data_IF_036251192376
#
_entry.id   IF_036251192376
#
_cell.length_a   1.000
_cell.length_b   1.000
_cell.length_c   1.000
_cell.angle_alpha   90.00
_cell.angle_beta   90.00
_cell.angle_gamma   90.00
#
_symmetry.space_group_name_H-M   'P 1'
#
loop_
_entity.id
_entity.type
_entity.pdbx_description
1 polymer ?
#
# COMPACT_ATOMS: atom_id res chain seq x y z
N UNK A 1 -28.33 -13.99 20.43
CA UNK A 1 -28.05 -15.59 19.60
C UNK A 1 -28.09 -15.35 17.85
N UNK A 2 -29.51 -14.98 17.22
CA UNK A 2 -29.22 -14.55 16.11
C UNK A 2 -28.32 -14.35 15.54
N UNK A 3 -27.77 -12.62 15.87
CA UNK A 3 -26.92 -12.00 15.51
C UNK A 3 -25.67 -12.67 15.48
N UNK A 4 -25.52 -13.53 16.87
CA UNK A 4 -24.19 -14.30 16.37
C UNK A 4 -24.17 -15.46 15.65
N UNK A 5 -25.22 -16.24 15.12
CA UNK A 5 -25.47 -17.10 14.36
C UNK A 5 -25.23 -16.23 12.79
N UNK A 6 -25.88 -15.11 12.57
CA UNK A 6 -25.54 -14.28 11.25
C UNK A 6 -24.34 -14.32 11.66
N UNK A 7 -23.14 -14.13 12.42
CA UNK A 7 -21.69 -13.56 12.31
C UNK A 7 -21.12 -14.84 11.91
N UNK A 8 -21.07 -15.96 12.47
CA UNK A 8 -20.76 -16.82 12.25
C UNK A 8 -20.56 -17.64 10.27
N UNK A 9 -22.02 -17.53 9.78
CA UNK A 9 -22.02 -17.58 8.68
C UNK A 9 -21.99 -16.97 7.39
N UNK A 10 -21.39 -15.10 8.03
CA UNK A 10 -21.01 -14.01 7.01
C UNK A 10 -19.66 -15.05 6.31
N UNK A 11 -19.86 -14.40 4.82
CA UNK A 11 -18.10 -14.61 4.59
C UNK A 11 -17.25 -13.47 5.26
N UNK A 12 -15.58 -13.75 4.89
CA UNK A 12 -14.87 -13.07 5.41
C UNK A 12 -13.94 -13.65 6.57
N UNK A 13 -13.05 -13.22 6.85
CA UNK A 13 -11.66 -13.56 7.96
C UNK A 13 -12.54 -13.60 9.15
N UNK A 14 -12.08 -14.93 9.53
CA UNK A 14 -12.24 -15.42 10.94
C UNK A 14 -11.97 -13.97 11.93
N UNK A 15 -10.61 -13.54 11.94
CA UNK A 15 -10.36 -12.72 13.08
C UNK A 15 -11.43 -11.87 13.28
N UNK A 16 -11.99 -11.52 12.01
CA UNK A 16 -13.44 -10.14 12.05
C UNK A 16 -14.57 -10.76 12.98
N UNK A 17 -14.82 -11.82 12.76
CA UNK A 17 -15.75 -12.63 13.17
C UNK A 17 -15.86 -13.07 14.70
N UNK A 18 -14.83 -13.20 15.32
CA UNK A 18 -14.32 -13.71 16.32
C UNK A 18 -14.47 -12.40 17.45
N UNK A 19 -14.04 -11.12 16.91
CA UNK A 19 -13.97 -9.90 17.54
C UNK A 19 -15.21 -9.35 17.68
N UNK A 20 -16.25 -9.53 16.26
CA UNK A 20 -17.80 -9.08 16.75
C UNK A 20 -18.28 -9.66 17.35
N UNK A 21 -18.39 -11.09 17.38
CA UNK A 21 -18.94 -12.28 18.56
C UNK A 21 -18.36 -11.35 20.19
N UNK A 22 -17.34 -11.15 19.85
CA UNK A 22 -16.40 -11.18 21.66
C UNK A 22 -17.17 -9.45 21.90
N UNK A 23 -17.40 -8.81 21.26
CA UNK A 23 -18.56 -7.21 20.99
C UNK A 23 -19.75 -7.89 21.21
N UNK A 24 -20.24 -8.19 20.96
CA UNK A 24 -22.19 -8.55 21.00
C UNK A 24 -22.09 -9.67 22.49
N UNK A 25 -21.01 -10.14 22.57
CA UNK A 25 -21.52 -11.26 23.70
C UNK A 25 -20.81 -10.22 25.10
N UNK A 26 -19.81 -9.22 25.12
CA UNK A 26 -19.38 -8.41 25.84
C UNK A 26 -20.63 -7.55 26.58
N UNK A 27 -21.25 -6.86 25.30
CA UNK A 27 -22.62 -5.74 25.43
C UNK A 27 -23.65 -6.16 24.00
N UNK A 28 -24.29 -7.34 24.63
CA UNK A 28 -25.53 -7.46 23.91
C UNK A 28 -26.64 -6.48 23.05
N UNK A 29 -26.78 -5.60 23.54
CA UNK A 29 -27.81 -4.88 23.27
C UNK A 29 -26.61 -3.36 22.21
N UNK A 30 -25.91 -3.11 22.93
CA UNK A 30 -24.59 -2.11 22.19
C UNK A 30 -24.21 -2.36 21.08
N UNK A 31 -23.86 -4.11 21.58
CA UNK A 31 -22.71 -4.53 20.76
C UNK A 31 -23.62 -4.77 18.98
N UNK A 32 -24.86 -5.45 19.46
CA UNK A 32 -25.24 -5.28 18.27
C UNK A 32 -25.99 -4.42 17.80
N UNK A 33 -26.42 -3.36 18.24
CA UNK A 33 -26.66 -2.10 17.29
C UNK A 33 -25.79 -1.49 16.61
N UNK A 34 -24.40 -1.72 17.27
CA UNK A 34 -23.01 -1.32 16.79
C UNK A 34 -22.58 -1.88 15.52
N UNK A 35 -23.07 -3.64 15.78
CA UNK A 35 -22.39 -4.28 14.46
C UNK A 35 -23.59 -3.90 13.73
N UNK A 36 -24.57 -3.98 13.44
CA UNK A 36 -25.73 -3.61 12.80
C UNK A 36 -25.21 -2.14 11.97
N UNK A 37 -25.35 -1.15 12.66
CA UNK A 37 -24.54 0.17 12.50
C UNK A 37 -23.32 -0.15 11.11
N UNK A 38 -22.51 -1.00 11.33
CA UNK A 38 -21.18 -0.80 10.62
C UNK A 38 -21.93 -1.43 9.49
N UNK A 39 -22.14 -2.62 9.72
CA UNK A 39 -23.00 -3.59 8.42
C UNK A 39 -24.11 -3.10 7.28
N UNK A 40 -24.60 -1.94 8.20
CA UNK A 40 -25.77 -1.48 7.01
C UNK A 40 -25.36 -0.80 6.22
N UNK A 41 -23.93 -0.34 5.87
CA UNK A 41 -22.99 0.51 5.35
C UNK A 41 -23.59 0.81 3.44
N UNK A 42 -24.91 1.80 3.54
CA UNK A 42 -25.33 2.66 2.04
C UNK A 42 -24.49 3.06 1.60
N UNK A 43 -23.48 3.88 2.28
CA UNK A 43 -23.01 4.86 1.75
C UNK A 43 -21.59 3.55 1.18
N UNK A 44 -20.85 2.77 1.74
CA UNK A 44 -20.56 1.68 0.79
C UNK A 44 -20.43 1.27 -0.31
N UNK A 45 -21.57 0.77 -0.21
CA UNK A 45 -22.47 -0.17 -1.48
C UNK A 45 -22.44 0.67 -2.68
N UNK A 46 -22.52 1.99 -2.04
CA UNK A 46 -22.65 3.18 -3.35
C UNK A 46 -21.62 3.34 -4.32
N UNK A 47 -20.27 2.73 -3.23
CA UNK A 47 -18.99 3.52 -3.51
C UNK A 47 -18.55 2.16 -4.35
N UNK A 48 -18.50 1.10 -3.76
CA UNK A 48 -18.54 -0.41 -4.52
C UNK A 48 -18.85 -0.87 -5.67
N UNK A 49 -20.49 -0.40 -6.06
CA UNK A 49 -20.83 -0.53 -7.07
C UNK A 49 -20.39 0.49 -8.46
N UNK A 50 -20.06 2.07 -7.70
CA UNK A 50 -19.37 2.93 -8.64
C UNK A 50 -17.82 2.84 -8.77
N UNK A 51 -16.94 2.23 -8.25
CA UNK A 51 -15.90 1.73 -8.68
C UNK A 51 -15.81 0.38 -9.57
N UNK A 52 -16.85 -0.85 -9.44
CA UNK A 52 -17.20 -1.81 -10.45
C UNK A 52 -17.39 -1.33 -11.55
N UNK A 53 -18.53 -0.31 -11.48
CA UNK A 53 -18.58 0.53 -12.76
C UNK A 53 -17.18 1.05 -13.44
N UNK A 54 -16.39 1.73 -12.86
CA UNK A 54 -15.43 2.36 -13.15
C UNK A 54 -14.02 1.57 -13.73
N UNK A 55 -14.43 0.18 -12.92
CA UNK A 55 -13.04 -0.73 -13.70
C UNK A 55 -13.79 -1.43 -14.70
N UNK A 56 -14.90 -1.29 -15.44
CA UNK A 56 -15.18 -1.88 -16.63
C UNK A 56 -15.61 -0.89 -17.32
N UNK A 57 -15.50 0.65 -17.07
CA UNK A 57 -15.46 1.56 -17.78
C UNK A 57 -14.04 1.85 -18.34
N UNK A 58 -12.97 1.55 -17.54
CA UNK A 58 -11.19 1.42 -17.43
C UNK A 58 -10.62 0.01 -18.59
N UNK A 59 -11.47 -1.19 -18.13
CA UNK A 59 -10.58 -2.57 -18.61
C UNK A 59 -10.52 -2.09 -19.90
N UNK A 60 -10.59 -1.61 -21.43
CA UNK A 60 -10.61 -1.20 -22.78
C UNK A 60 -9.21 -0.74 -22.44
N UNK A 61 -8.81 0.24 -21.18
CA UNK A 61 -7.61 0.87 -21.14
C UNK A 61 -6.11 0.04 -20.37
N UNK A 62 -6.74 -1.06 -20.09
CA UNK A 62 -6.02 -1.96 -19.25
C UNK A 62 -5.24 -3.67 -19.91
N UNK A 63 -5.63 -3.47 -21.31
CA UNK A 63 -5.25 -4.65 -21.79
C UNK A 63 -4.11 -5.24 -21.82
N UNK A 64 -4.02 -6.70 -21.94
CA UNK A 64 -3.08 -7.65 -21.53
C UNK A 64 -2.16 -7.72 -22.57
N UNK A 65 -1.39 -7.87 -22.87
CA UNK A 65 -0.02 -7.80 -24.70
C UNK A 65 -0.31 -9.49 -24.12
N UNK A 66 -0.74 -10.18 -25.04
CA UNK A 66 -0.81 -11.63 -25.13
C UNK A 66 0.86 -12.26 -25.42
N UNK A 67 1.48 -12.00 -25.69
CA UNK A 67 3.13 -12.02 -26.15
C UNK A 67 3.98 -11.26 -24.82
N UNK A 68 3.32 -10.70 -23.81
CA UNK A 68 3.76 -10.79 -22.49
C UNK A 68 3.58 -11.85 -21.42
N UNK A 69 2.07 -12.61 -21.53
CA UNK A 69 2.12 -13.40 -21.10
C UNK A 69 2.44 -14.67 -21.64
N UNK A 70 2.20 -15.40 -22.85
CA UNK A 70 3.09 -16.28 -23.70
C UNK A 70 4.67 -16.51 -23.44
N UNK A 71 5.57 -15.66 -23.28
CA UNK A 71 7.04 -14.94 -23.00
C UNK A 71 7.32 -15.46 -21.50
N UNK A 72 6.03 -14.73 -20.52
CA UNK A 72 6.28 -15.69 -18.94
C UNK A 72 6.12 -16.91 -18.78
N UNK A 73 4.47 -17.37 -19.27
CA UNK A 73 4.29 -18.83 -19.42
C UNK A 73 5.37 -19.84 -20.20
N UNK A 74 6.23 -19.15 -20.99
CA UNK A 74 7.25 -19.89 -21.29
C UNK A 74 8.58 -19.94 -20.79
N UNK A 75 8.72 -19.22 -19.57
CA UNK A 75 9.74 -19.02 -18.70
C UNK A 75 9.40 -20.27 -17.69
N UNK A 76 8.36 -20.57 -17.57
CA UNK A 76 8.07 -21.94 -16.58
C UNK A 76 8.26 -21.26 -14.83
N UNK A 77 8.12 -19.62 -15.36
CA UNK A 77 8.63 -19.37 -13.83
C UNK A 77 6.85 -19.55 -12.83
N UNK A 78 7.02 -19.59 -11.60
CA UNK A 78 6.28 -19.23 -11.26
C UNK A 78 5.05 -17.99 -11.07
N UNK A 79 5.65 -17.11 -11.36
CA UNK A 79 5.28 -15.86 -11.62
C UNK A 79 4.13 -16.06 -12.59
N UNK A 80 4.02 -16.18 -13.46
CA UNK A 80 3.21 -16.66 -14.72
C UNK A 80 1.90 -16.70 -14.08
N UNK A 81 1.61 -17.66 -13.38
CA UNK A 81 0.52 -17.78 -12.21
C UNK A 81 0.12 -16.37 -11.77
N UNK A 82 1.04 -16.01 -11.03
CA UNK A 82 0.63 -14.55 -10.25
C UNK A 82 0.31 -13.45 -11.29
N UNK A 83 0.87 -13.28 -12.22
CA UNK A 83 0.74 -12.20 -13.51
C UNK A 83 -0.59 -12.77 -14.15
N UNK A 84 -0.91 -13.89 -13.87
CA UNK A 84 -2.59 -14.43 -14.89
C UNK A 84 -3.33 -14.53 -13.72
N UNK A 85 -3.76 -14.39 -12.36
CA UNK A 85 -4.17 -13.88 -11.47
C UNK A 85 -4.72 -12.24 -11.38
N UNK A 86 -3.49 -11.91 -11.63
CA UNK A 86 -3.98 -10.13 -11.45
C UNK A 86 -4.00 -9.60 -12.87
N UNK A 87 -3.98 -9.72 -14.23
CA UNK A 87 -4.44 -9.37 -15.05
C UNK A 87 -5.76 -10.20 -15.14
N UNK A 88 -6.07 -11.26 -15.22
CA UNK A 88 -7.64 -11.66 -15.71
C UNK A 88 -8.55 -11.87 -15.08
N UNK A 89 -7.85 -12.08 -13.39
CA UNK A 89 -9.35 -11.84 -12.64
C UNK A 89 -9.08 -10.63 -11.82
N UNK A 90 -7.88 -9.35 -11.79
CA UNK A 90 -8.39 -8.49 -11.57
C UNK A 90 -7.96 -6.84 -12.18
N UNK A 91 -7.63 -7.44 -13.46
CA UNK A 91 -7.66 -6.39 -14.65
C UNK A 91 -6.18 -5.50 -14.26
N UNK A 92 -5.07 -6.12 -13.75
CA UNK A 92 -3.72 -5.39 -13.60
C UNK A 92 -2.51 -6.35 -14.85
N UNK A 93 -2.45 -5.46 -16.09
CA UNK A 93 -1.65 -5.95 -16.82
C UNK A 93 -0.18 -6.46 -16.48
N UNK A 94 0.45 -7.18 -17.01
CA UNK A 94 1.77 -7.62 -16.90
C UNK A 94 2.38 -6.46 -18.22
N UNK A 95 3.51 -5.81 -18.12
CA UNK A 95 4.07 -4.99 -18.91
C UNK A 95 5.64 -5.08 -18.60
N UNK A 96 6.31 -5.51 -19.77
CA UNK A 96 7.64 -5.62 -20.09
C UNK A 96 8.74 -4.49 -20.75
N UNK A 97 7.92 -3.40 -21.31
CA UNK A 97 8.39 -2.11 -21.51
C UNK A 97 8.47 -1.07 -20.64
N UNK A 98 9.50 -1.20 -19.64
CA UNK A 98 8.79 -0.29 -18.24
C UNK A 98 10.32 -0.10 -17.54
N UNK A 99 11.13 0.78 -17.53
CA UNK A 99 12.06 1.01 -16.84
C UNK A 99 11.42 1.34 -15.43
N UNK A 100 12.08 0.84 -14.45
CA UNK A 100 12.10 0.79 -12.90
C UNK A 100 13.31 1.66 -12.46
N UNK A 101 13.61 2.37 -11.57
CA UNK A 101 14.04 3.03 -10.78
C UNK A 101 13.84 2.83 -9.23
N UNK A 102 14.57 2.28 -8.42
CA UNK A 102 14.23 1.85 -7.37
C UNK A 102 15.08 3.38 -6.13
N UNK A 103 13.98 3.96 -5.09
CA UNK A 103 14.88 4.87 -4.10
C UNK A 103 14.16 4.46 -2.50
N UNK A 104 16.01 4.08 -2.35
CA UNK A 104 15.74 3.50 -0.54
C UNK A 104 15.51 4.51 0.48
N UNK A 105 15.53 5.92 -0.14
CA UNK A 105 14.94 6.91 1.12
C UNK A 105 13.78 7.44 0.60
N UNK A 106 13.56 8.75 1.14
CA UNK A 106 12.56 9.68 0.85
C UNK A 106 13.00 10.91 0.19
N UNK A 107 14.32 11.17 0.84
CA UNK A 107 15.18 12.69 -0.29
C UNK A 107 15.72 12.38 -1.70
N UNK A 108 15.78 10.75 -1.98
CA UNK A 108 16.04 10.62 -3.41
C UNK A 108 14.82 10.46 -4.10
N UNK A 109 13.80 10.25 -3.44
CA UNK A 109 12.44 9.78 -4.39
C UNK A 109 12.03 11.52 -4.63
N UNK A 110 12.53 12.44 -3.93
CA UNK A 110 11.61 13.91 -3.62
C UNK A 110 12.85 14.61 -4.62
N UNK A 111 13.86 14.12 -4.58
CA UNK A 111 14.84 15.05 -5.54
C UNK A 111 14.44 14.68 -7.24
N UNK A 112 14.24 13.62 -7.01
CA UNK A 112 14.17 12.66 -8.10
C UNK A 112 12.50 13.56 -8.97
N UNK A 113 11.61 13.20 -7.79
CA UNK A 113 10.24 13.62 -8.22
C UNK A 113 9.95 15.41 -8.75
N UNK A 114 10.60 16.51 -7.95
CA UNK A 114 10.88 17.51 -8.27
C UNK A 114 11.50 18.13 -10.06
N UNK A 115 12.38 17.23 -10.41
CA UNK A 115 12.99 17.15 -11.67
C UNK A 115 11.99 16.64 -12.78
N UNK A 116 11.24 15.61 -12.19
CA UNK A 116 10.16 15.03 -13.31
C UNK A 116 8.98 16.22 -13.42
N UNK A 117 8.58 16.67 -12.16
CA UNK A 117 7.35 17.33 -12.04
C UNK A 117 7.89 18.70 -12.84
N UNK A 118 8.69 19.06 -12.91
CA UNK A 118 9.11 20.55 -13.73
C UNK A 118 9.25 20.08 -15.17
N UNK A 119 9.56 18.77 -15.41
CA UNK A 119 9.65 18.22 -17.53
C UNK A 119 7.86 17.78 -17.88
N UNK A 120 6.80 18.12 -16.78
CA UNK A 120 5.49 17.66 -17.33
C UNK A 120 4.86 18.99 -18.35
N UNK A 121 4.18 18.53 -19.26
CA UNK A 121 3.74 18.92 -20.49
C UNK A 121 2.42 18.55 -20.57
N UNK A 122 1.49 18.05 -20.32
CA UNK A 122 0.30 17.26 -20.16
C UNK A 122 -0.25 17.52 -19.20
N UNK A 123 0.08 16.58 -18.38
CA UNK A 123 -0.93 16.53 -17.22
C UNK A 123 -0.14 15.74 -15.95
N UNK A 124 -0.78 16.21 -14.72
CA UNK A 124 0.17 15.84 -13.40
C UNK A 124 -0.94 14.93 -12.27
N UNK A 125 -0.85 13.93 -12.42
CA UNK A 125 -1.64 13.25 -11.37
C UNK A 125 -1.29 12.52 -10.20
N UNK A 126 -1.87 13.49 -8.83
CA UNK A 126 -1.05 12.93 -7.22
C UNK A 126 -2.46 12.21 -6.64
N UNK A 127 -1.59 11.37 -6.03
CA UNK A 127 -2.92 10.84 -4.39
C UNK A 127 -1.75 10.87 -3.64
N UNK A 128 -2.06 11.20 -2.29
CA UNK A 128 -1.66 10.68 -0.82
C UNK A 128 -2.58 10.71 0.01
N UNK A 129 -1.99 10.41 1.23
CA UNK A 129 -2.71 9.84 2.19
C UNK A 129 -2.42 10.50 3.46
N UNK A 130 -1.39 10.97 3.59
CA UNK A 130 -0.27 12.33 4.13
C UNK A 130 -0.08 13.47 3.59
N UNK A 131 -0.53 14.79 3.82
CA UNK A 131 0.23 15.90 3.28
C UNK A 131 -0.08 17.08 4.25
N UNK A 132 1.34 17.52 4.66
CA UNK A 132 1.82 18.34 5.78
C UNK A 132 2.19 19.57 5.09
N UNK A 133 2.06 21.02 4.91
CA UNK A 133 2.69 22.15 5.37
C UNK A 133 3.83 22.11 5.47
N UNK A 134 5.21 22.63 4.50
CA UNK A 134 6.13 22.51 4.98
C UNK A 134 7.16 22.05 3.57
N UNK A 135 8.43 22.04 4.02
CA UNK A 135 9.49 22.29 2.85
C UNK A 135 9.20 20.93 1.25
N UNK A 136 9.01 19.94 1.51
CA UNK A 136 8.20 19.30 0.93
C UNK A 136 7.44 19.10 0.27
N UNK A 137 6.18 19.65 0.70
CA UNK A 137 5.20 20.10 0.55
C UNK A 137 4.85 21.15 -0.63
N UNK A 138 5.47 22.00 0.16
CA UNK A 138 5.47 24.13 -0.46
C UNK A 138 6.35 23.80 -1.48
N UNK A 139 6.88 23.17 -2.07
CA UNK A 139 8.52 23.27 -3.02
C UNK A 139 7.40 22.91 -4.06
N UNK A 140 6.57 21.74 -4.14
CA UNK A 140 6.04 20.78 -4.95
C UNK A 140 4.78 21.82 -5.11
N UNK A 141 3.90 22.55 -4.47
CA UNK A 141 2.53 23.05 -5.03
C UNK A 141 3.62 24.16 -5.47
N UNK A 142 4.64 25.07 -5.68
CA UNK A 142 5.42 26.11 -6.53
C UNK A 142 5.73 25.58 -7.69
N UNK A 143 5.44 24.47 -7.90
CA UNK A 143 5.66 23.83 -9.24
C UNK A 143 4.86 23.51 -9.81
N UNK A 144 3.63 22.78 -8.94
CA UNK A 144 2.44 22.81 -9.47
C UNK A 144 1.31 24.33 -9.90
N UNK A 145 2.03 24.94 -9.32
CA UNK A 145 0.95 26.42 -9.62
C UNK A 145 1.68 26.90 -10.73
N UNK A 146 3.25 26.80 -10.94
CA UNK A 146 3.64 27.17 -12.38
C UNK A 146 3.27 26.30 -13.18
N UNK A 147 3.51 25.01 -13.46
CA UNK A 147 2.82 24.04 -14.37
C UNK A 147 1.49 24.32 -14.79
N UNK A 148 0.72 24.57 -13.74
CA UNK A 148 -0.96 25.15 -14.49
C UNK A 148 -0.95 26.20 -15.11
N UNK A 149 0.18 27.45 -14.94
CA UNK A 149 -0.04 28.55 -15.58
C UNK A 149 1.01 28.57 -17.37
N UNK A 150 1.22 27.35 -17.45
CA UNK A 150 2.03 27.06 -18.63
C UNK A 150 0.69 25.82 -19.50
N UNK A 151 0.11 25.84 -18.57
CA UNK A 151 -1.23 25.13 -18.88
C UNK A 151 -1.38 23.38 -18.71
N UNK A 152 -0.53 22.77 -17.77
CA UNK A 152 -0.40 21.65 -17.89
C UNK A 152 -1.79 21.27 -16.71
N UNK A 153 -2.50 19.91 -17.31
CA UNK A 153 -3.49 19.81 -16.19
C UNK A 153 -3.38 19.08 -14.62
N UNK A 154 -3.69 19.79 -14.01
CA UNK A 154 -2.66 19.37 -12.49
C UNK A 154 -4.01 18.63 -11.80
N UNK A 155 -4.38 17.20 -11.45
CA UNK A 155 -5.05 16.46 -10.34
C UNK A 155 -4.14 16.50 -9.10
N UNK A 156 -4.90 16.58 -7.77
CA UNK A 156 -4.42 16.25 -6.45
C UNK A 156 -5.61 15.76 -5.46
N UNK A 157 -5.41 14.30 -5.42
CA UNK A 157 -6.70 14.34 -4.37
C UNK A 157 -5.14 13.69 -3.25
N UNK A 158 -5.72 13.74 -1.98
CA UNK A 158 -5.91 13.68 -0.33
C UNK A 158 -7.29 12.87 0.17
N UNK A 159 -6.38 12.28 1.19
CA UNK A 159 -7.30 11.63 2.27
C UNK A 159 -7.67 12.50 3.49
N UNK A 160 -9.01 12.28 3.30
CA UNK A 160 -9.91 13.29 4.70
C UNK A 160 -9.13 12.92 5.83
N UNK A 161 -8.26 12.17 6.55
CA UNK A 161 -7.62 12.09 7.85
C UNK A 161 -6.43 13.36 7.85
N UNK A 162 -6.06 14.21 6.57
CA UNK A 162 -5.02 15.24 6.20
C UNK A 162 -6.23 16.55 7.14
N UNK A 163 -7.26 16.36 7.17
CA UNK A 163 -8.20 17.31 7.81
C UNK A 163 -8.54 17.47 9.56
N UNK A 164 -7.65 16.62 9.96
CA UNK A 164 -7.91 16.58 11.43
C UNK A 164 -6.95 17.25 12.00
N UNK A 165 -6.10 17.34 11.91
CA UNK A 165 -4.54 17.74 12.53
C UNK A 165 -3.77 18.88 11.39
N UNK A 166 -3.76 18.48 9.89
CA UNK A 166 -2.94 18.67 9.23
C UNK A 166 -3.07 20.24 8.06
N UNK A 167 -4.22 19.60 7.43
CA UNK A 167 -4.86 20.39 6.70
C UNK A 167 -5.78 21.13 6.91
N UNK A 168 -6.95 22.62 6.88
CA UNK A 168 -7.97 23.14 7.17
C UNK A 168 -8.75 22.53 5.93
N UNK A 169 -10.09 22.19 6.35
CA UNK A 169 -11.25 21.37 5.60
C UNK A 169 -11.44 22.06 4.45
N UNK A 170 -10.85 23.89 4.35
CA UNK A 170 -11.17 24.42 3.19
C UNK A 170 -10.51 24.29 1.98
N UNK A 171 -9.14 22.98 2.53
CA UNK A 171 -7.82 23.29 1.39
C UNK A 171 -7.88 22.90 0.09
N UNK A 172 -8.39 22.11 -0.28
CA UNK A 172 -9.18 22.01 -1.50
C UNK A 172 -9.76 23.27 -2.48
N UNK A 173 -10.37 24.10 -2.23
CA UNK A 173 -10.92 25.72 -2.47
C UNK A 173 -9.57 26.25 -2.67
N UNK A 174 -8.60 26.37 -1.49
CA UNK A 174 -6.92 27.06 -1.51
C UNK A 174 -6.70 26.87 -2.80
N UNK A 175 -6.37 25.45 -3.00
CA UNK A 175 -5.45 24.63 -4.19
C UNK A 175 -6.81 25.50 -5.42
N UNK A 176 -7.54 25.17 -5.91
CA UNK A 176 -8.76 25.44 -6.87
C UNK A 176 -8.53 27.12 -7.24
N UNK A 177 -8.04 27.25 -5.99
CA UNK A 177 -7.91 29.37 -6.57
C UNK A 177 -6.53 29.50 -7.42
N UNK A 178 -5.65 28.01 -7.34
CA UNK A 178 -4.60 28.40 -8.28
C UNK A 178 -4.67 27.73 -9.38
N UNK A 179 -5.61 27.27 -10.00
CA UNK A 179 -6.46 26.45 -11.01
C UNK A 179 -5.58 24.60 -11.15
N UNK A 180 -5.26 24.34 -9.62
CA UNK A 180 -5.30 23.09 -9.41
C UNK A 180 -6.34 22.39 -9.28
N UNK A 181 -7.07 21.16 -10.29
CA UNK A 181 -8.27 20.67 -9.66
C UNK A 181 -8.15 19.54 -8.40
N UNK A 182 -8.29 20.00 -6.97
CA UNK A 182 -8.18 19.30 -5.73
C UNK A 182 -9.38 18.56 -5.35
N UNK A 183 -9.26 17.08 -4.68
CA UNK A 183 -10.45 16.53 -3.30
C UNK A 183 -9.80 15.78 -2.79
N UNK A 184 -10.95 15.99 -1.72
CA UNK A 184 -10.34 15.20 -0.64
C UNK A 184 -11.11 13.87 -0.52
N UNK A 185 -10.34 12.86 -0.96
CA UNK A 185 -11.29 11.29 -0.43
C UNK A 185 -11.81 11.03 0.61
N UNK A 186 -12.61 10.24 0.78
CA UNK A 186 -12.94 9.63 2.19
C UNK A 186 -12.66 10.77 3.40
N UNK A 187 -14.21 12.00 2.71
CA UNK A 187 -14.28 12.88 4.07
C UNK A 187 -14.53 12.04 5.26
N UNK A 188 -14.23 12.47 6.42
CA UNK A 188 -14.61 12.23 8.06
C UNK A 188 -15.59 12.80 8.06
N UNK A 189 -16.76 12.38 8.65
CA UNK A 189 -18.30 13.18 8.96
C UNK A 189 -18.82 12.17 10.01
N UNK A 190 -18.10 12.72 11.48
CA UNK A 190 -18.69 12.59 12.25
C UNK A 190 -20.25 11.80 12.73
N UNK A 191 -20.05 10.51 13.02
CA UNK A 191 -21.30 9.78 13.44
C UNK A 191 -22.26 9.68 11.73
N UNK A 192 -21.78 9.75 10.86
CA UNK A 192 -22.66 9.38 9.42
C UNK A 192 -22.28 8.65 8.94
N UNK A 193 -20.83 7.69 9.18
CA UNK A 193 -20.58 7.22 7.80
C UNK A 193 -19.89 6.31 8.69
N UNK A 194 -19.96 5.17 8.11
CA UNK A 194 -18.65 3.86 8.74
C UNK A 194 -17.60 3.60 7.56
N UNK A 195 -18.08 4.60 6.51
CA UNK A 195 -16.51 4.77 5.20
C UNK A 195 -15.42 4.93 5.67
N UNK A 196 -15.23 5.75 6.76
CA UNK A 196 -14.22 6.50 7.68
C UNK A 196 -13.03 5.19 8.05
N UNK A 197 -13.48 3.89 8.11
CA UNK A 197 -12.56 3.40 8.25
C UNK A 197 -12.06 2.37 7.07
N UNK A 198 -12.81 2.71 5.77
CA UNK A 198 -11.73 2.60 4.42
C UNK A 198 -11.22 3.61 4.08
N UNK A 199 -9.80 4.01 4.49
CA UNK A 199 -9.08 4.89 3.94
C UNK A 199 -7.81 5.10 2.52
N UNK A 200 -7.87 6.34 2.08
CA UNK A 200 -7.22 5.63 0.87
C UNK A 200 -5.44 5.73 1.05
N UNK A 201 -5.02 4.84 1.28
CA UNK A 201 -3.77 4.85 1.82
C UNK A 201 -2.61 4.95 0.56
N UNK A 202 -2.96 5.14 -0.65
CA UNK A 202 -2.34 5.06 -1.79
C UNK A 202 -1.02 6.61 -2.26
N UNK A 203 0.02 6.00 -2.58
CA UNK A 203 0.94 7.34 -2.99
C UNK A 203 1.26 6.70 -4.65
N UNK A 204 0.53 7.78 -5.12
CA UNK A 204 0.86 7.52 -6.49
C UNK A 204 0.72 9.19 -7.42
N UNK A 205 2.12 9.26 -7.99
CA UNK A 205 2.52 10.54 -8.86
C UNK A 205 2.25 10.10 -10.56
N UNK A 206 1.53 10.51 -11.05
CA UNK A 206 1.59 10.33 -12.18
C UNK A 206 2.06 11.59 -13.50
N UNK A 207 2.79 11.39 -14.08
CA UNK A 207 3.22 12.88 -15.11
C UNK A 207 3.01 12.33 -16.26
N UNK A 208 2.41 12.59 -16.90
CA UNK A 208 2.21 12.54 -18.81
C UNK A 208 1.86 11.17 -19.09
N UNK A 209 1.36 10.51 -18.34
CA UNK A 209 1.22 8.95 -18.60
C UNK A 209 2.34 7.85 -18.55
N UNK A 210 3.89 8.64 -18.80
CA UNK A 210 5.09 7.95 -19.22
C UNK A 210 5.83 8.14 -18.02
N UNK A 211 5.51 8.69 -16.49
CA UNK A 211 6.62 8.52 -15.57
C UNK A 211 5.36 8.03 -14.40
N UNK A 212 5.69 7.46 -13.68
CA UNK A 212 4.76 7.28 -12.24
C UNK A 212 5.75 6.90 -11.13
N UNK A 213 5.12 7.35 -10.26
CA UNK A 213 5.79 7.01 -8.36
C UNK A 213 4.77 6.52 -7.52
N UNK A 214 5.06 5.65 -7.25
CA UNK A 214 4.85 3.90 -5.94
C UNK A 214 5.65 4.32 -5.23
N UNK A 215 5.14 4.17 -3.72
CA UNK A 215 5.80 3.81 -2.38
C UNK A 215 5.22 3.83 -1.17
N UNK A 216 5.63 3.87 0.14
CA UNK A 216 5.19 4.33 1.03
C UNK A 216 5.44 6.33 1.43
N UNK A 217 6.36 6.68 0.78
CA UNK A 217 6.58 8.35 1.15
C UNK A 217 5.55 8.90 0.99
N UNK A 218 4.84 9.57 2.17
CA UNK A 218 3.89 10.29 1.81
C UNK A 218 4.46 12.40 1.32
N UNK A 219 3.90 13.15 1.64
CA UNK A 219 4.43 14.22 1.04
C UNK A 219 4.40 15.46 2.57
N UNK A 220 5.58 15.01 3.44
CA UNK A 220 5.28 15.54 4.78
C UNK A 220 7.08 15.99 5.06
N UNK A 221 7.36 16.52 5.72
CA UNK A 221 9.17 16.82 6.08
C UNK A 221 9.48 15.70 6.94
N UNK A 222 9.53 14.72 7.93
CA UNK A 222 9.51 13.43 8.23
C UNK A 222 10.09 12.92 7.48
N UNK A 223 9.12 12.29 6.21
CA UNK A 223 9.91 11.49 5.14
C UNK A 223 10.61 11.88 4.33
N UNK A 224 11.80 13.00 4.35
CA UNK A 224 12.29 13.21 3.83
C UNK A 224 13.43 13.79 4.85
N UNK A 225 13.28 13.43 6.08
CA UNK A 225 13.84 13.41 7.13
C UNK A 225 14.20 15.11 7.16
N UNK A 226 13.85 16.21 6.77
CA UNK A 226 13.97 17.52 7.79
C UNK A 226 13.47 17.58 8.63
N UNK A 227 12.33 16.84 9.65
CA UNK A 227 11.21 17.00 10.38
C UNK A 227 11.79 15.75 11.32
N UNK A 228 12.92 15.56 12.12
CA UNK A 228 12.65 14.30 13.10
C UNK A 228 11.70 14.23 14.07
N UNK A 229 10.73 12.72 13.78
CA UNK A 229 9.66 12.60 14.55
C UNK A 229 9.86 11.32 15.23
N UNK A 230 10.43 10.63 14.87
CA UNK A 230 10.85 9.28 15.43
C UNK A 230 12.37 8.70 14.98
N UNK A 231 13.22 9.45 15.09
CA UNK A 231 14.47 9.42 14.63
C UNK A 231 14.45 9.21 12.84
N UNK A 232 15.68 8.76 12.66
CA UNK A 232 15.84 8.45 11.06
C UNK A 232 14.14 7.53 10.49
N UNK A 233 13.67 8.24 9.41
CA UNK A 233 12.63 8.33 8.77
C UNK A 233 13.24 7.19 7.26
N UNK A 234 12.99 5.48 7.36
CA UNK A 234 13.24 4.79 6.58
C UNK A 234 11.79 4.49 5.59
N UNK A 235 11.84 5.06 4.07
CA UNK A 235 10.97 5.17 3.98
C UNK A 235 11.16 4.47 1.77
N UNK A 236 10.69 3.93 1.44
CA UNK A 236 11.07 3.66 -0.27
C UNK A 236 9.99 3.73 -1.01
N UNK A 237 10.74 4.53 -2.07
CA UNK A 237 9.43 4.45 -3.71
C UNK A 237 10.30 3.79 -4.86
N UNK A 238 9.39 3.66 -5.82
CA UNK A 238 9.71 2.97 -7.36
C UNK A 238 9.37 4.29 -7.97
N UNK A 239 9.67 4.72 -9.15
CA UNK A 239 9.83 5.05 -10.79
C UNK A 239 9.60 4.22 -11.25
N UNK A 240 8.48 4.13 -12.19
CA UNK A 240 8.18 3.51 -13.35
C UNK A 240 8.12 4.62 -14.22
N UNK A 241 8.85 4.05 -15.56
CA UNK A 241 8.76 4.94 -16.78
C UNK A 241 8.45 3.93 -18.17
N UNK A 242 7.39 4.16 -19.13
CA UNK A 242 6.81 3.24 -19.79
C UNK A 242 5.17 2.83 -19.53
N UNK A 243 5.33 1.55 -20.15
CA UNK A 243 3.95 1.10 -20.56
C UNK A 243 3.19 0.66 -19.14
N UNK A 244 3.61 0.81 -18.27
CA UNK A 244 3.32 0.06 -17.00
C UNK A 244 2.43 1.71 -16.34
N UNK A 245 2.86 2.81 -16.29
CA UNK A 245 2.45 4.19 -16.14
C UNK A 245 1.21 4.01 -16.46
N UNK A 246 0.56 3.44 -17.41
CA UNK A 246 -0.68 3.28 -17.59
C UNK A 246 -1.63 2.66 -16.75
N UNK A 247 -1.35 1.56 -16.10
CA UNK A 247 -2.11 1.08 -14.94
C UNK A 247 -2.54 2.36 -13.52
N UNK A 248 -1.27 2.86 -13.22
CA UNK A 248 -1.30 4.23 -12.58
C UNK A 248 -2.05 4.85 -12.95
N UNK A 249 -2.04 5.58 -13.88
CA UNK A 249 -2.97 6.44 -14.61
C UNK A 249 -4.53 5.84 -14.31
N UNK A 250 -4.78 4.59 -14.64
CA UNK A 250 -5.90 4.20 -14.59
C UNK A 250 -6.58 3.88 -13.15
N UNK A 251 -5.84 3.61 -12.18
CA UNK A 251 -5.78 3.50 -10.70
C UNK A 251 -6.07 4.68 -10.54
N UNK A 252 -5.68 5.63 -10.79
CA UNK A 252 -5.47 7.34 -10.07
C UNK A 252 -6.96 7.71 -10.60
N UNK A 253 -7.36 7.51 -11.85
CA UNK A 253 -8.64 7.73 -12.65
C UNK A 253 -9.91 6.91 -11.91
N UNK A 254 -9.66 6.01 -11.78
CA UNK A 254 -10.83 5.41 -10.86
C UNK A 254 -11.11 5.83 -9.66
N UNK A 255 -10.45 6.26 -9.14
CA UNK A 255 -10.75 6.83 -7.65
C UNK A 255 -10.89 8.04 -7.98
N UNK A 256 -10.35 8.81 -8.65
CA UNK A 256 -10.87 10.31 -8.83
C UNK A 256 -12.25 10.64 -9.12
N UNK A 257 -12.53 9.27 -9.92
CA UNK A 257 -14.17 9.51 -10.63
C UNK A 257 -15.13 9.06 -9.84
N UNK A 258 -14.88 7.91 -8.61
CA UNK A 258 -16.00 7.81 -7.49
C UNK A 258 -16.88 9.02 -7.05
N UNK A 259 -16.88 9.93 -7.40
CA UNK A 259 -17.80 10.75 -6.84
C UNK A 259 -18.29 11.26 -8.22
N UNK A 260 -17.69 11.68 -9.51
CA UNK A 260 -17.86 12.01 -10.39
C UNK A 260 -19.43 11.63 -10.92
N UNK A 261 -20.21 12.29 -11.51
CA UNK A 261 -21.19 12.00 -12.79
C UNK A 261 -20.69 12.00 -14.18
N UNK A 262 -20.43 10.81 -14.73
CA UNK A 262 -20.43 11.31 -16.26
C UNK A 262 -19.21 10.20 -16.51
N UNK A 263 -19.03 10.23 -17.95
CA UNK A 263 -18.10 9.23 -18.34
C UNK A 263 -16.57 10.21 -18.29
N UNK A 264 -15.81 10.04 -18.08
CA UNK A 264 -14.14 10.93 -18.38
C UNK A 264 -13.88 9.94 -19.68
N UNK A 265 -13.02 11.06 -20.51
CA UNK A 265 -12.28 10.27 -21.40
C UNK A 265 -10.93 9.87 -21.52
N UNK A 266 -11.32 8.54 -21.10
CA UNK A 266 -10.19 7.89 -20.50
C UNK A 266 -9.19 8.03 -21.66
N UNK A 267 -9.16 7.67 -22.88
CA UNK A 267 -8.31 7.70 -24.22
C UNK A 267 -7.41 9.10 -24.18
N UNK A 268 -7.62 10.31 -23.85
CA UNK A 268 -6.65 11.41 -24.02
C UNK A 268 -5.50 11.14 -22.83
N UNK A 269 -5.74 10.31 -21.96
CA UNK A 269 -4.35 9.83 -21.08
C UNK A 269 -3.26 8.91 -21.25
N UNK A 270 -3.99 8.15 -22.57
CA UNK A 270 -3.17 6.89 -23.02
C UNK A 270 -1.90 7.91 -23.62
N UNK A 271 -1.04 6.73 -23.45
CA UNK A 271 0.43 7.16 -23.66
C UNK A 271 0.75 6.02 -25.07
N UNK A 272 1.13 6.17 -26.15
CA UNK A 272 1.66 5.28 -27.49
C UNK A 272 2.54 4.05 -26.70
N UNK A 273 1.78 2.91 -26.43
CA UNK A 273 3.36 1.71 -26.28
C UNK A 273 3.85 1.38 -26.99
N UNK A 274 5.18 1.15 -26.31
CA UNK A 274 6.74 0.42 -26.87
C UNK A 274 5.83 -0.76 -28.10
N UNK A 275 6.78 -0.47 -29.68
CA UNK A 275 6.23 -1.29 -30.14
C UNK A 275 6.93 -2.29 -30.43
N UNK A 276 8.22 -2.72 -29.65
CA UNK A 276 8.99 -3.94 -29.48
C UNK A 276 8.74 -3.82 -28.14
N UNK A 277 8.85 -5.62 -27.38
CA UNK A 277 9.73 -5.92 -26.16
C UNK A 277 10.82 -5.16 -25.91
N UNK A 278 11.43 -5.16 -24.66
CA UNK A 278 12.37 -5.43 -24.18
C UNK A 278 12.61 -5.87 -23.05
N UNK A 279 13.37 -7.41 -23.44
CA UNK A 279 13.66 -8.62 -23.00
C UNK A 279 14.39 -7.82 -21.72
N UNK A 280 15.42 -7.17 -21.38
CA UNK A 280 16.39 -6.66 -20.33
C UNK A 280 15.87 -5.88 -19.13
N UNK A 281 14.29 -5.56 -19.72
CA UNK A 281 13.67 -4.72 -18.27
C UNK A 281 12.76 -5.50 -17.36
N UNK A 282 13.07 -7.04 -17.60
CA UNK A 282 11.99 -8.20 -16.86
C UNK A 282 10.26 -7.77 -17.05
N UNK A 283 9.84 -7.94 -16.21
CA UNK A 283 8.21 -7.98 -16.25
C UNK A 283 7.99 -6.96 -14.88
N UNK A 284 7.26 -5.86 -14.70
CA UNK A 284 6.19 -5.05 -13.90
C UNK A 284 4.90 -5.10 -13.91
N UNK A 285 4.25 -5.02 -12.87
CA UNK A 285 2.99 -5.25 -12.31
C UNK A 285 2.09 -4.19 -11.43
N UNK A 286 2.10 -3.05 -11.65
CA UNK A 286 1.73 -1.96 -10.97
C UNK A 286 0.00 -2.93 -10.75
N UNK A 287 -0.50 -2.65 -9.03
CA UNK A 287 -1.62 -3.29 -8.66
C UNK A 287 -1.78 -2.34 -7.83
N UNK A 288 -3.46 -2.32 -7.50
CA UNK A 288 -4.07 -1.54 -6.53
C UNK A 288 -5.05 -2.87 -5.98
N UNK A 289 -5.17 -2.31 -4.22
CA UNK A 289 -5.79 -2.92 -3.24
C UNK A 289 -7.34 -2.34 -3.01
N UNK A 290 -8.46 -3.20 -2.98
CA UNK A 290 -9.72 -2.09 -2.58
C UNK A 290 -10.12 -2.83 -1.55
N UNK A 291 -11.07 -2.21 -0.32
CA UNK A 291 -11.42 -2.98 0.42
C UNK A 291 -13.06 -3.23 0.42
N UNK A 292 -13.33 -3.16 -0.89
CA UNK A 292 -14.97 -3.46 -1.44
C UNK A 292 -14.97 -4.38 -2.92
N UNK A 293 -14.05 -4.97 -3.13
CA UNK A 293 -14.24 -5.88 -4.00
C UNK A 293 -13.90 -7.95 -3.63
N UNK A 294 -13.84 -7.93 -2.12
CA UNK A 294 -13.26 -9.25 -1.60
C UNK A 294 -12.07 -9.96 -2.30
N UNK A 295 -11.41 -9.25 -2.42
CA UNK A 295 -10.09 -9.71 -2.70
C UNK A 295 -8.66 -9.10 -2.19
N UNK A 296 -8.05 -9.81 -2.12
CA UNK A 296 -6.94 -9.22 -1.01
C UNK A 296 -5.71 -9.15 -2.15
N UNK A 297 -5.54 -8.46 -2.35
CA UNK A 297 -4.49 -8.10 -3.92
C UNK A 297 -3.52 -8.55 -3.14
N UNK A 298 -3.10 -7.57 -1.95
CA UNK A 298 -1.83 -6.89 -1.77
C UNK A 298 -1.05 -8.34 -0.74
N UNK A 299 -2.39 -9.48 -0.14
CA UNK A 299 -1.95 -10.14 0.47
C UNK A 299 -1.20 -11.38 -0.37
N UNK A 300 -2.40 -11.88 -1.53
CA UNK A 300 -2.10 -12.64 -2.14
C UNK A 300 -0.77 -12.32 -2.97
N UNK A 301 -0.50 -10.95 -2.97
CA UNK A 301 1.18 -10.98 -3.66
C UNK A 301 1.98 -11.62 -2.80
N UNK A 302 2.36 -11.10 -1.24
CA UNK A 302 3.08 -11.60 -0.46
C UNK A 302 2.82 -13.18 -0.42
N UNK A 303 1.61 -13.84 0.04
CA UNK A 303 1.69 -15.12 -0.20
C UNK A 303 2.52 -15.86 -1.59
N UNK A 304 2.28 -14.80 -2.67
CA UNK A 304 2.91 -15.40 -3.32
C UNK A 304 4.32 -15.36 -3.48
N UNK A 305 4.95 -14.44 -3.19
CA UNK A 305 6.41 -14.28 -3.05
C UNK A 305 6.83 -15.46 -1.88
N UNK A 306 5.93 -15.75 -0.53
CA UNK A 306 6.34 -16.41 0.33
C UNK A 306 6.36 -17.66 0.04
N UNK A 307 5.54 -18.16 -0.63
CA UNK A 307 4.79 -19.86 -1.03
C UNK A 307 6.43 -20.26 -2.55
N UNK A 308 7.10 -19.18 -2.95
CA UNK A 308 7.63 -19.45 -4.23
C UNK A 308 8.88 -19.27 -4.38
N UNK A 309 9.26 -18.57 -2.56
CA UNK A 309 10.88 -18.24 -2.95
C UNK A 309 11.44 -19.79 -2.41
N UNK A 310 12.78 -19.46 -2.68
CA UNK A 310 13.44 -20.52 -2.48
C UNK A 310 15.12 -20.59 -1.58
N UNK A 311 15.34 -19.12 -1.65
CA UNK A 311 16.71 -19.29 -0.84
C UNK A 311 16.63 -18.21 0.22
N UNK A 312 15.30 -17.00 0.27
CA UNK A 312 14.93 -16.21 0.95
C UNK A 312 13.57 -15.14 1.08
N UNK A 313 13.07 -14.59 1.81
CA UNK A 313 12.23 -13.39 1.60
C UNK A 313 12.52 -12.74 3.04
N UNK A 314 13.02 -11.64 2.33
CA UNK A 314 13.44 -10.19 2.62
C UNK A 314 12.39 -8.95 2.70
N UNK A 315 11.87 -8.53 4.32
CA UNK A 315 10.77 -8.07 4.33
C UNK A 315 11.40 -6.87 5.69
N UNK A 316 10.83 -5.37 5.13
CA UNK A 316 10.50 -4.29 5.61
C UNK A 316 9.22 -3.64 5.37
N UNK A 317 8.65 -3.82 7.24
CA UNK A 317 6.96 -3.44 7.70
C UNK A 317 7.14 -2.20 8.71
N UNK A 318 6.62 -1.43 8.84
CA UNK A 318 5.85 -0.52 9.88
C UNK A 318 5.35 -1.25 11.14
N UNK A 319 4.47 -1.97 10.59
CA UNK A 319 3.51 -2.92 11.07
C UNK A 319 3.80 -4.32 11.10
N UNK A 320 3.46 -4.97 12.47
CA UNK A 320 3.30 -6.40 11.79
C UNK A 320 2.26 -7.20 13.28
N UNK A 321 0.99 -6.98 12.46
CA UNK A 321 -0.30 -7.45 13.04
C UNK A 321 -1.14 -8.22 12.35
N UNK A 322 -0.82 -9.23 12.04
CA UNK A 322 -0.72 -10.54 11.19
C UNK A 322 -2.09 -11.80 11.33
N UNK A 323 -2.87 -12.03 10.40
CA UNK A 323 -3.83 -12.93 10.63
C UNK A 323 -3.03 -14.48 10.37
N UNK A 324 -3.76 -15.13 10.92
CA UNK A 324 -3.60 -16.37 10.83
C UNK A 324 -2.82 -17.05 9.63
N UNK A 325 -3.50 -16.88 8.83
CA UNK A 325 -2.70 -17.26 6.99
C UNK A 325 -1.47 -16.69 7.12
N UNK A 326 -1.65 -15.05 7.11
CA UNK A 326 -0.04 -15.07 7.23
C UNK A 326 1.07 -15.03 8.46
N UNK A 327 1.14 -14.96 9.34
CA UNK A 327 1.53 -15.80 10.43
C UNK A 327 1.97 -17.13 10.53
N UNK A 328 1.49 -17.72 9.72
CA UNK A 328 1.09 -19.56 9.04
C UNK A 328 2.32 -20.17 8.14
N UNK A 329 1.89 -18.99 7.33
CA UNK A 329 2.67 -18.64 5.98
C UNK A 329 4.44 -18.31 6.00
N UNK A 330 4.78 -17.34 6.82
CA UNK A 330 5.94 -17.19 7.33
C UNK A 330 6.45 -17.98 7.97
N UNK A 331 6.17 -18.78 9.10
CA UNK A 331 6.22 -19.75 9.85
C UNK A 331 6.96 -20.81 8.92
N UNK A 332 5.99 -21.32 8.14
CA UNK A 332 5.95 -22.75 7.42
C UNK A 332 7.36 -22.25 6.36
N UNK A 333 7.58 -21.10 5.67
CA UNK A 333 8.57 -20.65 4.85
C UNK A 333 9.83 -20.90 5.35
N UNK A 334 9.90 -20.30 7.08
CA UNK A 334 11.34 -20.60 7.44
C UNK A 334 11.38 -21.80 8.06
N UNK A 335 10.48 -22.30 8.31
CA UNK A 335 11.05 -23.94 8.45
C UNK A 335 10.65 -24.76 7.36
N UNK A 336 10.61 -24.56 6.20
CA UNK A 336 10.77 -24.84 4.91
C UNK A 336 12.29 -25.04 4.32
N UNK A 337 13.14 -24.02 5.18
CA UNK A 337 14.46 -23.90 4.58
C UNK A 337 14.89 -22.44 3.84
N UNK A 338 13.64 -21.79 3.94
CA UNK A 338 13.90 -20.52 3.07
C UNK A 338 14.56 -19.30 4.45
N UNK A 339 15.12 -18.54 4.29
CA UNK A 339 15.60 -17.67 5.12
C UNK A 339 14.33 -16.32 5.09
N UNK A 340 13.54 -16.12 6.07
CA UNK A 340 12.34 -14.98 6.23
C UNK A 340 13.25 -13.91 7.69
N UNK A 341 13.78 -13.32 6.96
CA UNK A 341 14.11 -11.76 7.43
C UNK A 341 12.89 -10.61 8.09
N UNK A 342 12.69 -10.42 8.90
CA UNK A 342 11.56 -8.89 9.08
C UNK A 342 12.19 -7.79 9.74
N UNK A 343 12.12 -6.65 9.28
CA UNK A 343 13.26 -5.56 9.46
C UNK A 343 11.69 -4.42 9.84
N UNK A 344 11.58 -4.16 11.56
CA UNK A 344 10.76 -3.49 12.08
C UNK A 344 10.80 -2.40 12.48
N UNK A 345 10.32 -1.09 12.87
CA UNK A 345 10.98 -0.21 13.75
C UNK A 345 11.27 -0.31 15.14
N UNK A 346 12.70 0.61 15.23
CA UNK A 346 12.64 0.68 16.56
C UNK A 346 12.40 1.62 17.33
N UNK A 347 12.22 2.68 16.90
CA UNK A 347 11.10 3.88 17.60
C UNK A 347 9.90 3.64 17.21
N UNK A 348 8.63 3.43 17.47
CA UNK A 348 7.46 3.63 17.06
C UNK A 348 6.69 4.67 16.97
N UNK A 349 5.71 4.67 15.97
CA UNK A 349 4.76 6.18 15.66
C UNK A 349 3.65 5.87 16.57
N UNK A 350 3.39 4.36 16.80
CA UNK A 350 1.85 4.35 17.50
C UNK A 350 2.36 3.56 18.39
N UNK A 351 2.56 3.12 20.20
CA UNK A 351 2.97 2.43 20.98
C UNK A 351 2.28 1.16 20.85
N UNK A 352 0.21 1.21 20.99
CA UNK A 352 -0.39 0.43 20.88
C UNK A 352 -0.13 -0.56 19.97
N UNK A 353 0.17 -0.38 18.18
CA UNK A 353 0.35 -0.95 17.02
C UNK A 353 1.84 -2.08 17.76
N UNK A 354 2.77 -1.32 17.95
CA UNK A 354 4.10 -2.00 18.34
C UNK A 354 3.79 -3.10 19.77
N UNK A 355 2.84 -2.84 20.47
CA UNK A 355 2.69 -3.63 22.03
C UNK A 355 1.73 -5.04 20.99
N UNK A 356 0.67 -4.42 20.07
CA UNK A 356 0.23 -5.72 19.27
C UNK A 356 1.43 -6.64 18.51
N UNK A 357 2.01 -5.81 17.73
CA UNK A 357 3.75 -6.70 16.59
C UNK A 357 4.44 -6.98 17.71
N UNK A 358 4.50 -6.65 18.98
CA UNK A 358 5.42 -7.47 19.77
C UNK A 358 5.02 -9.20 20.17
N UNK A 359 3.60 -9.34 20.16
CA UNK A 359 2.95 -10.44 20.62
C UNK A 359 2.97 -11.33 19.87
N UNK A 360 3.55 -11.08 17.94
CA UNK A 360 4.08 -12.10 17.56
C UNK A 360 5.12 -12.35 17.23
N UNK A 361 6.19 -11.96 18.04
CA UNK A 361 7.64 -12.36 17.93
C UNK A 361 7.80 -13.12 18.52
N UNK A 362 7.47 -13.51 19.22
CA UNK A 362 7.86 -15.11 20.40
C UNK A 362 7.27 -16.11 19.14
N UNK A 363 6.16 -16.32 18.88
CA UNK A 363 6.02 -17.44 17.51
C UNK A 363 6.81 -17.44 16.40
N UNK A 364 6.90 -16.39 15.93
CA UNK A 364 7.34 -15.99 14.74
C UNK A 364 9.16 -17.07 14.92
N UNK A 365 9.77 -16.06 15.90
CA UNK A 365 11.50 -16.18 16.07
C UNK A 365 11.30 -18.19 16.58
N UNK A 366 10.37 -18.70 17.29
CA UNK A 366 10.57 -20.03 17.78
C UNK A 366 9.92 -20.73 16.52
N UNK A 367 9.60 -19.77 15.63
CA UNK A 367 9.06 -20.93 13.88
C UNK A 367 9.87 -20.81 13.10
N UNK A 368 11.43 -19.83 13.34
CA UNK A 368 12.24 -19.74 12.42
C UNK A 368 12.54 -18.36 11.73
N UNK A 369 11.65 -17.62 11.93
CA UNK A 369 11.50 -16.02 11.12
C UNK A 369 12.65 -15.49 12.19
N UNK A 370 13.71 -14.52 11.41
CA UNK A 370 14.32 -13.69 11.81
C UNK A 370 13.70 -12.65 12.29
N UNK A 371 13.84 -11.40 13.36
CA UNK A 371 12.98 -10.51 13.71
C UNK A 371 14.35 -9.23 13.99
N UNK A 372 14.48 -8.29 13.10
CA UNK A 372 15.13 -7.02 13.23
C UNK A 372 14.75 -5.54 13.82
N UNK A 373 14.89 -4.68 14.57
CA UNK A 373 14.62 -3.64 14.72
C UNK A 373 15.66 -2.71 14.53
N UNK A 374 15.21 -1.55 13.47
CA UNK A 374 16.41 -0.42 12.96
C UNK A 374 16.42 0.82 14.08
N UNK A 375 17.80 0.62 14.71
CA UNK A 375 17.88 1.62 15.17
C UNK A 375 18.08 2.44 15.28
N UNK A 376 18.32 3.44 14.17
CA UNK A 376 18.12 4.88 14.15
C UNK A 376 16.90 5.58 13.78
N UNK A 377 15.73 4.33 13.95
CA UNK A 377 14.63 5.11 14.17
C UNK A 377 13.24 4.46 13.96
N UNK A 378 12.35 5.26 12.74
CA UNK A 378 11.26 4.47 12.22
C UNK A 378 11.45 3.56 10.74
N UNK A 379 11.32 2.76 10.29
CA UNK A 379 11.24 1.61 9.03
C UNK A 379 9.74 2.06 8.85
N UNK A 380 9.62 2.94 7.37
CA UNK A 380 8.17 2.91 7.23
C UNK A 380 7.80 2.34 5.71
N UNK A 381 9.21 1.80 5.50
CA UNK A 381 9.27 1.02 3.96
C UNK A 381 7.94 0.32 3.93
N UNK A 382 7.20 -0.99 3.11
CA UNK A 382 6.53 -1.58 2.51
C UNK A 382 7.32 -2.58 1.05
N UNK A 383 8.16 -3.43 1.82
CA UNK A 383 8.91 -4.01 0.86
C UNK A 383 9.24 -5.78 1.42
N UNK A 384 8.70 -6.28 0.05
CA UNK A 384 9.22 -7.75 0.20
C UNK A 384 10.21 -7.99 -1.17
N UNK A 385 11.38 -8.52 -0.70
CA UNK A 385 12.07 -9.08 -2.11
C UNK A 385 12.88 -10.95 -1.94
N UNK A 386 12.76 -11.25 -2.33
CA UNK A 386 13.39 -13.11 -2.55
C UNK A 386 14.23 -12.83 -4.36
N UNK A 387 14.98 -13.75 -3.45
CA UNK A 387 15.84 -14.72 -4.50
C UNK A 387 16.49 -13.58 -5.39
N UNK A 388 16.74 -12.76 -4.96
CA UNK A 388 17.43 -11.63 -6.28
C UNK A 388 16.36 -11.75 -7.73
N UNK A 389 15.65 -11.95 -7.59
CA UNK A 389 14.83 -11.87 -9.00
C UNK A 389 13.11 -11.48 -8.84
N UNK A 390 13.06 -11.11 -7.54
CA UNK A 390 11.42 -10.98 -7.53
C UNK A 390 11.83 -10.00 -6.00
N UNK A 391 10.52 -8.76 -6.16
CA UNK A 391 10.43 -7.99 -5.44
C UNK A 391 9.26 -7.01 -5.41
N UNK A 392 8.50 -6.72 -4.46
CA UNK A 392 7.06 -5.94 -4.44
C UNK A 392 7.27 -4.42 -3.10
N UNK A 393 7.29 -3.29 -3.83
CA UNK A 393 7.22 -2.08 -3.09
C UNK A 393 6.01 -1.22 -3.33
N UNK A 394 5.65 -0.74 -2.40
CA UNK A 394 4.55 -0.32 -2.42
C UNK A 394 3.74 0.61 -1.34
N UNK A 395 2.44 0.73 -1.03
CA UNK A 395 1.80 1.53 0.35
C UNK A 395 1.57 0.20 1.26
N UNK A 396 1.49 -1.45 1.17
CA UNK A 396 0.66 -2.12 2.09
C UNK A 396 1.38 -2.54 3.28
N UNK A 397 1.14 -2.10 4.53
CA UNK A 397 1.57 -3.11 5.39
C UNK A 397 0.99 -4.22 5.96
N UNK A 398 1.92 -5.12 6.61
CA UNK A 398 1.75 -6.20 7.07
C UNK A 398 0.45 -5.85 8.41
N UNK A 399 -0.54 -5.33 8.17
CA UNK A 399 -1.67 -5.04 9.38
C UNK A 399 -3.21 -5.13 8.52
N UNK A 400 -4.06 -5.38 9.72
CA UNK A 400 -5.24 -5.84 8.74
C UNK A 400 -5.83 -4.67 8.25
N UNK A 401 -5.78 -3.22 8.61
CA UNK A 401 -6.01 -2.02 7.81
C UNK A 401 -5.65 -2.10 6.56
N UNK A 402 -4.27 -2.10 6.24
CA UNK A 402 -3.91 -2.32 4.85
C UNK A 402 -4.20 -3.47 3.87
N UNK A 403 -4.60 -4.85 4.37
CA UNK A 403 -4.83 -6.24 3.84
C UNK A 403 -6.34 -5.90 3.90
N UNK A 404 -7.07 -5.80 4.63
CA UNK A 404 -8.75 -5.69 4.80
C UNK A 404 -9.53 -4.85 4.32
N UNK A 405 -8.81 -3.50 4.83
CA UNK A 405 -9.71 -2.18 4.88
C UNK A 405 -9.58 -0.80 3.94
N UNK A 406 -8.31 -0.48 3.71
CA UNK A 406 -7.79 0.39 2.79
C UNK A 406 -7.83 -0.15 1.01
N UNK A 407 -7.78 1.11 0.83
CA UNK A 407 -7.33 1.16 -1.02
C UNK A 407 -5.81 1.21 -0.74
N UNK A 408 -5.41 0.13 -0.91
CA UNK A 408 -3.48 0.11 -1.26
C UNK A 408 -3.32 0.67 -2.50
N UNK A 409 -1.82 0.50 -2.99
CA UNK A 409 -1.48 0.14 -4.43
C UNK A 409 0.13 -0.48 -3.89
N UNK A 410 0.50 -1.13 -5.18
CA UNK A 410 2.09 -1.62 -5.05
C UNK A 410 2.11 -2.06 -6.60
N UNK A 411 3.93 -2.10 -6.96
CA UNK A 411 4.55 -2.68 -7.71
C UNK A 411 5.37 -4.03 -7.74
N UNK A 412 4.88 -5.14 -8.53
CA UNK A 412 5.17 -6.61 -8.15
C UNK A 412 5.86 -6.32 -9.75
N UNK A 413 7.58 -6.86 -9.22
CA UNK A 413 8.87 -6.38 -9.94
C UNK A 413 9.45 -8.18 -10.37
N UNK A 414 9.56 -8.17 -11.40
CA UNK A 414 10.33 -9.74 -11.35
C UNK A 414 11.09 -9.52 -12.59
N UNK A 415 12.10 -10.24 -12.37
CA UNK A 415 13.59 -10.68 -13.61
C UNK A 415 14.38 -9.19 -14.08
N UNK A 416 13.87 -7.95 -12.80
CA UNK A 416 14.69 -6.80 -13.56
C UNK A 416 15.84 -6.16 -12.47
N UNK A 417 16.71 -5.65 -12.74
CA UNK A 417 17.95 -5.19 -12.40
C UNK A 417 17.58 -4.66 -11.29
N UNK A 418 16.50 -3.93 -10.81
CA UNK A 418 16.50 -2.82 -10.00
C UNK A 418 15.89 -3.94 -8.22
N UNK A 419 15.75 -5.11 -8.72
CA UNK A 419 15.73 -6.40 -7.47
C UNK A 419 16.76 -6.47 -7.10
N UNK A 420 18.04 -6.58 -7.45
CA UNK A 420 19.36 -6.24 -6.68
C UNK A 420 19.59 -5.14 -5.84
N UNK A 421 19.02 -3.46 -6.40
CA UNK A 421 18.86 -2.40 -5.37
C UNK A 421 18.30 -2.85 -4.39
N UNK A 422 16.88 -3.32 -4.51
CA UNK A 422 15.79 -3.50 -3.14
C UNK A 422 16.58 -4.20 -2.16
N UNK A 423 17.51 -5.80 -2.06
CA UNK A 423 18.17 -6.24 -2.00
C UNK A 423 19.53 -5.87 -0.81
N UNK A 424 20.07 -4.47 -1.93
CA UNK A 424 21.19 -3.94 -1.24
C UNK A 424 20.54 -3.30 -0.52
N UNK A 425 19.61 -2.41 -0.51
CA UNK A 425 19.19 -1.48 0.00
C UNK A 425 18.30 -2.07 1.89
N UNK A 426 18.02 -3.74 1.78
CA UNK A 426 17.73 -4.12 2.52
C UNK A 426 18.68 -4.59 3.67
N UNK A 427 19.83 -5.10 3.47
CA UNK A 427 20.77 -5.88 3.25
C UNK A 427 21.95 -4.68 4.23
N UNK A 428 21.98 -3.16 3.73
CA UNK A 428 22.44 -1.76 4.50
C UNK A 428 21.67 -1.15 5.16
N UNK A 429 20.44 -1.88 5.13
CA UNK A 429 19.35 -1.58 6.37
C UNK A 429 19.73 -2.68 7.47
N UNK A 430 19.87 -3.67 7.51
CA UNK A 430 20.08 -5.06 8.44
C UNK A 430 21.20 -4.28 8.93
N UNK A 431 22.02 -4.30 8.66
CA UNK A 431 23.79 -3.94 9.07
C UNK A 431 23.20 -2.45 10.39
N UNK A 432 22.57 -2.01 9.78
CA UNK A 432 22.07 -1.00 11.20
C UNK A 432 21.01 -1.21 12.38
N UNK A 433 20.55 -2.54 12.09
CA UNK A 433 19.38 -3.19 13.01
C UNK A 433 19.69 -3.81 14.36
N UNK A 434 18.93 -4.09 15.31
CA UNK A 434 19.41 -4.95 16.16
C UNK A 434 18.63 -6.10 15.90
N UNK A 435 19.21 -7.62 16.65
CA UNK A 435 18.44 -8.23 16.05
C UNK A 435 17.44 -8.86 17.06
N UNK A 436 16.40 -9.17 17.29
CA UNK A 436 15.40 -9.38 18.25
C UNK A 436 15.61 -10.59 18.56
N UNK A 437 16.37 -11.37 19.94
CA UNK A 437 15.94 -12.47 20.93
C UNK A 437 14.98 -13.01 21.26
N UNK A 438 14.50 -14.41 21.73
CA UNK A 438 13.05 -14.99 22.17
C UNK A 438 13.76 -14.80 23.99
N UNK A 439 14.59 -14.49 24.65
CA UNK A 439 15.09 -13.93 25.73
C UNK A 439 14.72 -12.39 26.19
N UNK A 440 15.21 -11.59 25.56
CA UNK A 440 14.56 -9.93 25.24
C UNK A 440 13.48 -9.95 25.22
N UNK A 441 12.22 -11.03 23.91
CA UNK A 441 10.82 -11.12 24.19
C UNK A 441 10.40 -11.15 25.08
N UNK A 442 10.55 -12.63 26.24
CA UNK A 442 10.65 -13.01 27.72
C UNK A 442 10.68 -12.18 28.45
N UNK A 443 11.64 -11.09 28.64
CA UNK A 443 11.75 -10.35 29.79
C UNK A 443 11.83 -8.88 29.60
N UNK A 444 10.40 -8.56 28.76
CA UNK A 444 9.61 -7.61 28.54
C UNK A 444 9.07 -7.05 29.68
N UNK A 445 8.83 -6.18 30.20
CA UNK A 445 7.99 -5.74 31.18
C UNK A 445 6.29 -6.34 31.18
N UNK A 446 5.64 -7.23 32.01
CA UNK A 446 4.54 -7.74 32.02
C UNK A 446 3.09 -6.90 31.74
N UNK A 447 3.26 -5.53 32.12
CA UNK A 447 1.81 -4.73 31.38
C UNK A 447 2.35 -4.03 30.50
N UNK A 448 2.99 -4.31 29.66
CA UNK A 448 2.99 -4.41 28.18
C UNK A 448 2.74 -5.29 27.54
N UNK A 449 2.74 -6.27 27.91
CA UNK A 449 2.56 -7.82 27.11
C UNK A 449 1.07 -8.26 27.60
N UNK A 450 0.39 -7.94 28.98
CA UNK A 450 -1.08 -7.64 29.24
C UNK A 450 -1.52 -6.97 28.18
N UNK A 451 -1.24 -5.90 27.62
CA UNK A 451 -1.73 -4.64 27.32
C UNK A 451 -1.85 -5.19 25.51
N UNK A 452 -0.42 -5.66 25.12
CA UNK A 452 -0.73 -6.31 23.80
C UNK A 452 -1.55 -7.52 23.61
N UNK A 453 -2.00 -8.17 24.55
CA UNK A 453 -2.50 -9.61 24.74
C UNK A 453 -3.89 -8.72 24.67
N UNK A 454 -4.55 -8.00 25.04
CA UNK A 454 -5.84 -7.36 25.46
C UNK A 454 -5.88 -6.67 23.76
N UNK A 455 -5.08 -6.05 23.37
CA UNK A 455 -5.09 -5.32 21.98
C UNK A 455 -5.31 -5.79 20.85
N UNK A 456 -4.92 -7.28 21.19
CA UNK A 456 -4.17 -8.21 20.02
C UNK A 456 -6.00 -9.03 19.72
N UNK A 457 -7.20 -8.95 20.69
CA UNK A 457 -8.02 -9.19 20.12
C UNK A 457 -9.28 -8.22 19.44
N UNK A 458 -8.73 -6.62 19.78
CA UNK A 458 -9.57 -6.34 18.84
C UNK A 458 -8.36 -5.64 17.92
N UNK A 459 -7.76 -6.23 17.66
CA UNK A 459 -6.39 -5.88 16.05
C UNK A 459 -7.28 -6.28 15.23
N UNK A 460 -7.98 -6.74 14.91
CA UNK A 460 -8.71 -6.49 13.56
C UNK A 460 -9.88 -5.30 13.55
N UNK A 461 -10.18 -4.50 14.33
CA UNK A 461 -10.84 -3.35 14.06
C UNK A 461 -9.80 -1.99 14.53
N UNK A 462 -8.65 -2.26 14.62
CA UNK A 462 -7.85 -1.28 15.16
C UNK A 462 -7.13 -0.48 13.76
#
# INVERSE_FOLDING_TARGET
IVVLVYIINTEGNPAFKMTWMLCVMALPVIGTVFYIYVHLQLETRFVQNRLAALRMETEPYMDQDEKVTEALWASKSANAQLSYYLSHQLGFPTYRNTEVEYFPVGEDKFASMIKELEKAEKFIFMEYFIVEEGIMWDTILEILKRKVNEGVEVRFMYDGMCAFDLLPYSYPKKLQKFGIKCKMSNKIRPFVSTIQNNRDHRKICVIDGQTGYVGGVNLADEYINEKARFGHWKDTAVLLRGDAVQSLTMIFLQMWDVDMRGVEPYGKYLTKKAESLNDRLGYVIPYADSPFDHENVGEEVYFHILNHAKKYVHIMTPYLILDNEMLTTLIRAAKSGIEVIIIMPHIPDKWYAFAVAKTYYKELIEGGVQIYEYAPGFVHAKVFVSDDDTATVGSINLDFRSLYLHFENGVFIYDNPEVQKVEEDFQNTLAKCHKVTVTEVRNRGVLMKVAGQVLRLVAPLM
#
